data_IF_021396602553
#
_entry.id   IF_021396602553
#
_cell.length_a   1.000
_cell.length_b   1.000
_cell.length_c   1.000
_cell.angle_alpha   90.00
_cell.angle_beta   90.00
_cell.angle_gamma   90.00
#
_symmetry.space_group_name_H-M   'P 1'
#
loop_
_entity.id
_entity.type
_entity.pdbx_description
1 polymer ?
#
# COMPACT_ATOMS: atom_id res chain seq x y z
N UNK A 1 -15.61 -15.89 -23.62
CA UNK A 1 -15.86 -16.68 -22.35
C UNK A 1 -14.27 -16.44 -21.27
N UNK A 2 -12.91 -16.67 -22.33
CA UNK A 2 -11.48 -16.62 -21.72
C UNK A 2 -11.17 -15.47 -20.95
N UNK A 3 -11.61 -14.43 -22.13
CA UNK A 3 -11.44 -12.84 -21.19
C UNK A 3 -11.73 -12.52 -19.42
N UNK A 4 -12.75 -13.37 -19.38
CA UNK A 4 -13.37 -13.41 -18.14
C UNK A 4 -12.30 -13.85 -17.25
N UNK A 5 -11.66 -14.86 -17.19
CA UNK A 5 -10.80 -16.09 -16.18
C UNK A 5 -9.76 -15.03 -16.13
N UNK A 6 -9.03 -14.40 -17.16
CA UNK A 6 -7.83 -13.58 -17.51
C UNK A 6 -7.82 -12.69 -16.19
N UNK A 7 -8.58 -11.73 -16.70
CA UNK A 7 -9.01 -10.72 -15.84
C UNK A 7 -9.03 -10.95 -14.33
N UNK A 8 -9.57 -12.13 -13.81
CA UNK A 8 -10.10 -12.86 -12.03
C UNK A 8 -8.49 -13.29 -11.54
N UNK A 9 -7.69 -13.80 -12.49
CA UNK A 9 -6.55 -14.12 -11.95
C UNK A 9 -5.72 -12.88 -12.24
N UNK A 10 -5.76 -12.01 -12.52
CA UNK A 10 -5.01 -10.69 -12.34
C UNK A 10 -5.32 -9.56 -11.50
N UNK A 11 -6.77 -10.07 -10.86
CA UNK A 11 -6.72 -9.53 -9.74
C UNK A 11 -6.84 -10.13 -8.38
N UNK A 12 -6.64 -10.85 -8.34
CA UNK A 12 -6.33 -12.24 -7.08
C UNK A 12 -5.09 -12.17 -7.40
N UNK A 13 -3.77 -12.25 -8.23
CA UNK A 13 -2.57 -11.50 -8.57
C UNK A 13 -1.70 -10.06 -7.69
N UNK A 14 -2.78 -9.23 -8.28
CA UNK A 14 -2.80 -8.21 -8.05
C UNK A 14 -3.04 -7.76 -6.11
N UNK A 15 -3.98 -8.70 -5.67
CA UNK A 15 -4.58 -8.65 -4.20
C UNK A 15 -3.44 -9.28 -3.36
N UNK A 16 -2.95 -10.12 -3.92
CA UNK A 16 -1.86 -11.10 -3.39
C UNK A 16 -0.25 -10.15 -3.18
N UNK A 17 0.00 -9.73 -3.95
CA UNK A 17 0.57 -8.46 -4.48
C UNK A 17 0.76 -7.09 -3.32
N UNK A 18 -0.28 -7.03 -3.18
CA UNK A 18 -0.59 -5.38 -2.17
C UNK A 18 -0.92 -6.26 -0.68
N UNK A 19 -1.16 -7.48 -0.25
CA UNK A 19 -1.34 -8.18 1.50
C UNK A 19 0.34 -8.43 1.37
N UNK A 20 0.90 -8.79 0.27
CA UNK A 20 2.61 -8.98 0.54
C UNK A 20 2.95 -7.64 0.72
N UNK A 21 3.21 -6.20 0.24
CA UNK A 21 3.18 -4.71 -0.12
C UNK A 21 2.88 -4.79 1.85
N UNK A 22 1.66 -4.78 1.94
CA UNK A 22 1.65 -4.43 3.60
C UNK A 22 2.61 -5.49 4.79
N UNK A 23 2.76 -6.44 4.26
CA UNK A 23 3.58 -6.83 5.06
C UNK A 23 5.26 -7.06 4.91
N UNK A 24 5.65 -6.29 3.85
CA UNK A 24 6.76 -5.32 3.89
C UNK A 24 6.55 -4.05 4.88
N UNK A 25 5.86 -3.21 4.73
CA UNK A 25 5.58 -2.33 5.29
C UNK A 25 5.92 -2.08 6.21
N UNK A 26 4.63 -3.86 7.14
CA UNK A 26 5.20 -3.51 8.62
C UNK A 26 6.62 -4.06 9.12
N UNK A 27 7.77 -5.10 7.68
CA UNK A 27 8.57 -5.31 8.55
C UNK A 27 9.51 -3.88 8.72
N UNK A 28 9.22 -3.14 7.51
CA UNK A 28 9.77 -1.96 7.62
C UNK A 28 10.14 -0.64 9.02
N UNK A 29 8.29 -0.89 9.29
CA UNK A 29 8.18 -0.02 10.27
C UNK A 29 9.10 -0.69 11.56
N UNK A 30 8.93 -1.88 11.39
CA UNK A 30 9.46 -2.84 13.08
C UNK A 30 11.11 -2.58 12.93
N UNK A 31 11.87 -2.44 11.46
CA UNK A 31 13.12 -2.69 11.49
C UNK A 31 13.52 -0.98 11.87
N UNK A 32 12.62 -0.20 11.23
CA UNK A 32 12.90 1.38 11.75
C UNK A 32 12.94 1.53 13.10
N UNK A 33 12.05 1.08 13.66
CA UNK A 33 12.00 0.81 15.32
C UNK A 33 13.16 -0.10 15.85
N UNK A 34 13.74 -0.73 15.81
CA UNK A 34 14.40 -0.97 16.21
C UNK A 34 16.03 -0.95 16.14
N UNK A 35 15.84 0.31 14.97
CA UNK A 35 17.32 1.01 14.61
C UNK A 35 17.85 1.79 14.97
N UNK A 36 18.48 2.76 14.28
CA UNK A 36 19.11 3.90 15.26
C UNK A 36 18.48 4.60 15.81
N UNK A 37 18.80 5.72 16.28
CA UNK A 37 18.28 6.94 16.74
C UNK A 37 17.55 7.55 16.03
N UNK A 38 18.03 7.78 14.62
CA UNK A 38 17.42 8.62 13.44
C UNK A 38 16.70 7.82 12.82
N UNK A 39 16.96 6.36 12.74
CA UNK A 39 15.70 5.94 11.96
C UNK A 39 14.57 5.29 12.93
N UNK A 40 14.31 5.37 14.78
CA UNK A 40 13.24 5.90 15.15
C UNK A 40 12.77 6.82 14.82
N UNK A 41 13.26 8.35 14.89
CA UNK A 41 12.90 9.14 14.31
C UNK A 41 11.77 9.46 13.18
N UNK A 42 12.77 8.59 11.82
CA UNK A 42 12.00 8.49 10.91
C UNK A 42 10.80 7.97 10.62
N UNK A 43 10.76 6.81 11.85
CA UNK A 43 9.63 5.82 11.71
C UNK A 43 8.57 6.47 12.45
N UNK A 44 8.53 7.39 13.49
CA UNK A 44 7.72 8.36 14.44
C UNK A 44 7.13 9.36 13.37
N UNK A 45 8.14 9.62 12.79
CA UNK A 45 7.41 10.93 11.81
C UNK A 45 6.67 10.89 11.11
N UNK A 46 6.14 9.48 10.41
CA UNK A 46 4.91 9.17 9.83
C UNK A 46 3.73 8.03 10.38
N UNK A 47 4.33 7.55 11.69
CA UNK A 47 3.07 6.80 12.71
C UNK A 47 2.70 7.47 13.20
N UNK A 48 3.03 8.88 14.15
CA UNK A 48 2.41 9.60 14.66
C UNK A 48 2.62 11.31 14.42
N UNK A 49 3.45 11.62 13.83
CA UNK A 49 4.36 13.03 13.18
C UNK A 49 3.53 13.50 11.97
N UNK A 50 4.18 14.26 11.23
CA UNK A 50 4.04 15.57 10.05
C UNK A 50 3.47 14.41 9.17
N UNK A 51 4.05 13.60 8.87
CA UNK A 51 3.77 12.31 7.59
C UNK A 51 2.60 11.58 8.36
N UNK A 52 1.93 11.44 9.42
CA UNK A 52 0.77 10.47 9.82
C UNK A 52 -0.44 10.54 8.90
N UNK A 53 -0.61 11.79 8.42
CA UNK A 53 -1.87 11.64 7.25
C UNK A 53 -1.66 10.57 5.97
N UNK A 54 -0.56 11.18 5.72
CA UNK A 54 0.09 10.53 3.97
C UNK A 54 0.04 8.77 4.49
N UNK A 55 0.64 8.70 5.80
CA UNK A 55 1.01 6.97 6.16
C UNK A 55 -0.40 6.78 6.47
N UNK A 56 -1.22 7.46 7.06
CA UNK A 56 -2.77 5.95 7.35
C UNK A 56 -4.19 5.92 6.81
N UNK A 57 -3.81 7.76 6.10
CA UNK A 57 -5.00 7.72 4.84
C UNK A 57 -4.54 7.43 3.63
N UNK A 58 -3.65 8.00 3.00
CA UNK A 58 -3.27 7.79 1.61
C UNK A 58 -2.84 6.27 1.57
N UNK A 59 -1.65 6.22 2.16
CA UNK A 59 -0.88 4.80 2.09
C UNK A 59 -1.48 3.81 2.83
N UNK A 60 -1.71 3.31 3.84
CA UNK A 60 -3.06 2.41 4.54
C UNK A 60 -4.06 2.08 3.77
N UNK A 61 -4.64 3.77 4.00
CA UNK A 61 -6.03 3.70 3.38
C UNK A 61 -6.86 3.53 2.08
N UNK A 62 -5.90 4.53 1.32
CA UNK A 62 -5.94 4.50 -0.22
C UNK A 62 -5.63 3.38 -0.98
N UNK A 63 -4.01 3.22 -0.58
CA UNK A 63 -3.22 2.39 -1.43
C UNK A 63 -3.68 1.29 -1.15
N UNK A 64 -3.89 0.53 0.13
CA UNK A 64 -4.21 -0.65 0.41
C UNK A 64 -5.20 -0.98 0.84
N UNK A 65 -5.72 -0.68 1.97
CA UNK A 65 -7.31 -1.32 2.58
C UNK A 65 -8.60 -1.14 1.25
N UNK A 66 -8.44 -0.07 0.46
CA UNK A 66 -9.82 0.16 -0.62
C UNK A 66 -9.38 -1.06 -1.44
N UNK A 67 -7.63 -0.73 -2.25
CA UNK A 67 -8.10 -1.69 -3.42
C UNK A 67 -8.03 -3.12 -2.89
N UNK A 68 -7.27 -3.64 -1.73
CA UNK A 68 -8.07 -5.12 -1.43
C UNK A 68 -9.69 -5.64 -1.01
N UNK A 69 -10.41 -4.15 -0.64
CA UNK A 69 -11.60 -4.65 -0.14
C UNK A 69 -12.50 -4.54 -2.00
N UNK A 70 -11.96 -4.18 -3.16
CA UNK A 70 -12.39 -4.33 -4.24
C UNK A 70 -11.56 -5.77 -5.02
N UNK A 71 -10.22 -5.95 -4.99
CA UNK A 71 -9.85 -7.33 -5.96
C UNK A 71 -10.19 -8.40 -4.75
N UNK A 72 -10.60 -8.26 -3.74
CA UNK A 72 -11.19 -9.48 -2.61
C UNK A 72 -12.18 -9.52 -3.46
N UNK A 73 -13.20 -8.97 -2.75
CA UNK A 73 -14.81 -9.09 -3.63
C UNK A 73 -14.79 -9.58 -5.58
N UNK A 74 -14.75 -11.11 -5.63
CA UNK A 74 -15.58 -11.51 -6.82
C UNK A 74 -15.98 -11.02 -7.89
N UNK A 75 -17.35 -9.88 -6.96
CA UNK A 75 -18.45 -9.57 -8.50
C UNK A 75 -17.65 -8.13 -8.62
N UNK A 76 -16.85 -7.46 -7.69
CA UNK A 76 -15.73 -6.09 -8.30
C UNK A 76 -14.68 -6.74 -9.23
N UNK A 77 -13.89 -7.60 -8.69
CA UNK A 77 -12.86 -7.99 -9.55
C UNK A 77 -13.19 -8.65 -10.77
N UNK A 78 -14.48 -8.86 -10.79
CA UNK A 78 -14.51 -9.29 -12.65
C UNK A 78 -14.81 -7.82 -13.31
N UNK A 79 -14.81 -6.59 -12.55
CA UNK A 79 -14.94 -5.26 -13.32
C UNK A 79 -13.79 -4.94 -13.90
N UNK A 80 -12.80 -4.68 -15.25
CA UNK A 80 -11.79 -4.39 -15.25
C UNK A 80 -11.54 -3.11 -15.39
N UNK A 81 -12.46 -2.14 -14.65
CA UNK A 81 -12.71 -0.81 -14.26
C UNK A 81 -12.40 -0.27 -12.32
N UNK A 82 -12.80 -1.36 -12.30
CA UNK A 82 -12.57 -1.17 -10.99
C UNK A 82 -11.33 -1.91 -10.72
N UNK A 83 -10.42 -2.82 -11.83
CA UNK A 83 -8.76 -3.02 -11.27
C UNK A 83 -7.99 -2.56 -11.37
N UNK A 84 -8.64 -1.45 -12.88
CA UNK A 84 -7.55 -0.42 -13.26
C UNK A 84 -7.59 0.87 -12.10
N UNK A 85 -9.24 1.05 -11.64
CA UNK A 85 -8.90 2.19 -10.17
C UNK A 85 -8.36 1.61 -9.01
N UNK A 86 -8.36 -0.11 -8.51
CA UNK A 86 -7.26 -0.47 -7.65
C UNK A 86 -6.22 -0.43 -7.82
N UNK A 87 -5.15 -0.95 -9.52
CA UNK A 87 -4.28 -0.26 -9.53
C UNK A 87 -3.46 0.93 -9.49
N UNK A 88 -3.93 1.96 -10.00
CA UNK A 88 -4.00 3.32 -9.44
C UNK A 88 -3.91 3.37 -8.25
N UNK A 89 -4.58 3.69 -7.50
CA UNK A 89 -4.56 3.91 -6.25
C UNK A 89 -3.75 3.05 -5.23
N UNK A 90 -3.23 1.25 -5.68
CA UNK A 90 -1.95 1.18 -5.12
C UNK A 90 -0.71 1.71 -5.46
N UNK A 91 -0.42 2.27 -6.75
CA UNK A 91 0.73 3.06 -7.55
C UNK A 91 0.86 4.59 -6.50
N UNK A 92 -0.08 5.39 -6.01
CA UNK A 92 -0.23 6.43 -5.26
C UNK A 92 -0.08 6.00 -4.06
N UNK A 93 -0.44 4.96 -3.06
CA UNK A 93 0.31 4.56 -2.02
C UNK A 93 1.67 4.52 -2.07
N UNK A 94 2.21 3.12 -2.91
CA UNK A 94 3.52 2.80 -3.07
C UNK A 94 4.44 4.35 -3.39
N UNK A 95 3.95 5.34 -3.87
CA UNK A 95 4.69 6.62 -4.10
C UNK A 95 4.35 7.36 -3.25
N UNK A 96 3.50 7.61 -2.31
CA UNK A 96 3.53 7.90 -1.53
C UNK A 96 4.62 7.45 0.21
N UNK A 97 4.24 6.40 0.15
CA UNK A 97 5.43 5.69 0.81
C UNK A 97 6.62 5.95 1.00
N UNK A 98 7.16 5.96 -0.68
CA UNK A 98 8.62 5.90 -1.24
C UNK A 98 9.00 7.46 -0.67
N UNK A 99 7.77 8.57 -1.03
CA UNK A 99 8.34 10.09 -0.55
C UNK A 99 8.47 10.13 0.99
N UNK A 100 7.49 9.73 1.71
CA UNK A 100 7.71 9.40 3.40
C UNK A 100 9.11 9.54 3.76
N UNK A 101 9.70 7.61 3.16
CA UNK A 101 10.57 7.19 3.30
C UNK A 101 11.52 8.35 3.36
N UNK A 102 11.94 8.86 2.28
CA UNK A 102 13.06 9.93 1.83
C UNK A 102 12.73 11.07 2.29
N UNK A 103 11.96 11.53 2.65
CA UNK A 103 11.72 12.96 4.03
C UNK A 103 12.20 12.57 5.23
N UNK A 104 11.52 11.80 5.78
CA UNK A 104 11.68 11.41 7.16
C UNK A 104 13.43 10.81 7.20
N UNK A 105 14.15 10.50 6.63
CA UNK A 105 15.69 10.19 6.34
C UNK A 105 16.48 11.67 6.31
N UNK A 106 15.61 12.79 5.99
CA UNK A 106 16.29 14.21 6.48
C UNK A 106 16.27 14.77 7.28
N UNK A 107 15.34 13.95 8.39
CA UNK A 107 14.95 14.86 9.59
C UNK A 107 15.90 14.36 10.60
#
# INVERSE_FOLDING_TARGET
>A
KELGYGAITLAKTLGWLVVLELALIFTEVLVLLNGSSDAVVGARAFLTGSYSFLFWAVEIGLGSIIPLAILLNSNRAAKLSLQSIAAILVLVGVFVMRYIIVMAGQI
#
